data_IF_630968244730
#
_entry.id   IF_630968244730
#
_cell.length_a   1.000
_cell.length_b   1.000
_cell.length_c   1.000
_cell.angle_alpha   90.00
_cell.angle_beta   90.00
_cell.angle_gamma   90.00
#
_symmetry.space_group_name_H-M   'P 1'
#
loop_
_entity.id
_entity.type
_entity.pdbx_description
1 polymer ?
#
# COMPACT_ATOMS: atom_id res chain seq x y z
N UNK A 1 25.75 1.52 -27.66
CA UNK A 1 24.18 1.29 -27.77
C UNK A 1 24.04 0.72 -26.55
N UNK A 2 25.00 -0.73 -25.99
CA UNK A 2 24.08 -1.21 -24.84
C UNK A 2 24.40 -1.22 -23.49
N UNK A 3 24.92 0.47 -23.17
CA UNK A 3 25.03 1.27 -22.12
C UNK A 3 23.57 2.48 -21.85
N UNK A 4 23.19 2.72 -22.78
CA UNK A 4 21.91 3.32 -23.12
C UNK A 4 20.71 2.26 -22.62
N UNK A 5 20.74 0.90 -22.91
CA UNK A 5 19.49 0.23 -22.48
C UNK A 5 19.79 -0.26 -21.02
N UNK A 6 21.05 -0.19 -21.12
CA UNK A 6 20.87 -1.22 -19.64
C UNK A 6 20.77 0.45 -18.38
N UNK A 7 21.27 0.94 -18.68
CA UNK A 7 20.72 2.59 -18.20
C UNK A 7 19.18 2.95 -17.80
N UNK A 8 18.24 2.47 -18.60
CA UNK A 8 16.76 2.54 -19.27
C UNK A 8 16.29 1.59 -18.47
N UNK A 9 16.11 0.45 -18.31
CA UNK A 9 16.24 -1.17 -17.73
C UNK A 9 16.51 -0.72 -16.09
N UNK A 10 17.53 0.19 -15.85
CA UNK A 10 17.34 0.85 -14.63
C UNK A 10 16.59 1.73 -14.35
N UNK A 11 16.07 2.32 -14.66
CA UNK A 11 15.46 3.36 -14.62
C UNK A 11 13.73 3.14 -14.15
N UNK A 12 13.61 2.17 -15.53
CA UNK A 12 12.10 1.34 -15.29
C UNK A 12 11.92 0.67 -14.19
N UNK A 13 13.20 0.69 -13.54
CA UNK A 13 12.87 -0.65 -12.22
C UNK A 13 12.37 0.56 -10.97
N UNK A 14 12.48 1.79 -11.58
CA UNK A 14 11.88 2.77 -10.06
C UNK A 14 10.53 3.00 -10.31
N UNK A 15 9.54 2.68 -10.89
CA UNK A 15 8.32 2.52 -11.42
C UNK A 15 7.64 1.65 -10.48
N UNK A 16 8.56 0.95 -9.70
CA UNK A 16 7.88 0.15 -7.70
C UNK A 16 7.44 1.63 -7.39
N UNK A 17 8.19 2.21 -7.11
CA UNK A 17 8.04 3.57 -5.95
C UNK A 17 6.82 4.34 -6.74
N UNK A 18 6.21 4.26 -7.61
CA UNK A 18 5.22 5.25 -8.22
C UNK A 18 4.13 5.15 -6.91
N UNK A 19 3.66 3.60 -6.65
CA UNK A 19 2.42 4.05 -5.24
C UNK A 19 2.85 5.24 -4.12
N UNK A 20 4.14 5.41 -4.11
CA UNK A 20 4.57 6.78 -3.39
C UNK A 20 3.95 8.10 -3.95
N UNK A 21 3.74 8.10 -5.08
CA UNK A 21 3.21 9.54 -5.61
C UNK A 21 1.47 9.68 -5.43
N UNK A 22 0.71 8.10 -5.67
CA UNK A 22 -0.63 8.92 -5.29
C UNK A 22 -0.89 9.04 -4.21
N UNK A 23 -0.30 8.40 -2.87
CA UNK A 23 -0.80 8.52 -1.27
C UNK A 23 -0.10 9.72 -0.39
N UNK A 24 0.42 10.76 -1.34
CA UNK A 24 1.07 11.48 -0.61
C UNK A 24 0.24 12.60 -0.02
N UNK A 25 -0.87 12.14 0.82
CA UNK A 25 -1.08 13.04 1.91
C UNK A 25 -2.06 13.90 1.20
N UNK A 26 -2.32 14.54 0.44
CA UNK A 26 -3.71 15.51 -0.67
C UNK A 26 -5.44 14.90 -0.87
N UNK A 27 -5.24 13.38 -0.61
CA UNK A 27 -6.64 12.59 -0.99
C UNK A 27 -7.25 12.55 0.40
N UNK A 28 -8.42 12.82 0.48
CA UNK A 28 -9.10 12.41 2.18
C UNK A 28 -9.84 10.83 1.77
N UNK A 29 -9.41 10.69 2.99
CA UNK A 29 -10.38 9.06 2.79
C UNK A 29 -11.62 9.00 2.28
N UNK A 30 -11.40 7.64 1.13
CA UNK A 30 -12.45 6.88 0.94
C UNK A 30 -13.70 6.69 1.91
N UNK A 31 -14.64 7.56 1.64
CA UNK A 31 -15.77 7.06 3.02
C UNK A 31 -16.33 5.74 2.85
N UNK A 32 -16.77 5.24 4.01
CA UNK A 32 -16.94 3.85 4.30
C UNK A 32 -15.52 2.70 4.90
N UNK A 33 -15.04 2.36 3.99
CA UNK A 33 -13.55 1.64 4.00
C UNK A 33 -12.17 2.24 4.35
N UNK A 34 -11.75 2.76 4.26
CA UNK A 34 -10.57 3.97 4.37
C UNK A 34 -10.84 4.74 5.75
N UNK A 35 -12.08 5.28 5.78
CA UNK A 35 -12.39 6.00 7.01
C UNK A 35 -12.38 5.05 8.37
N UNK A 36 -13.03 3.85 8.01
CA UNK A 36 -13.44 3.04 9.36
C UNK A 36 -12.30 2.21 9.73
N UNK A 37 -11.42 2.06 8.53
CA UNK A 37 -10.02 1.18 8.87
C UNK A 37 -9.10 2.24 9.77
N UNK A 38 -8.78 3.56 9.62
CA UNK A 38 -8.28 4.70 10.36
C UNK A 38 -8.76 4.89 11.95
N UNK A 39 -10.37 5.18 11.82
CA UNK A 39 -10.99 5.09 13.03
C UNK A 39 -10.68 4.01 13.65
N UNK A 40 -10.75 2.91 13.31
CA UNK A 40 -10.09 1.47 14.29
C UNK A 40 -8.96 1.92 14.68
N UNK A 41 -7.87 2.21 13.89
CA UNK A 41 -6.24 2.53 14.55
C UNK A 41 -6.53 3.58 15.29
N UNK A 42 -7.32 4.38 15.00
CA UNK A 42 -7.59 5.48 16.23
C UNK A 42 -7.97 4.90 17.52
N UNK A 43 -8.74 4.28 17.45
CA UNK A 43 -8.98 3.37 18.75
C UNK A 43 -8.07 2.48 19.74
N UNK A 44 -7.17 1.83 18.69
CA UNK A 44 -6.53 1.02 18.97
C UNK A 44 -5.19 2.17 19.62
N UNK A 45 -4.85 3.09 19.25
CA UNK A 45 -4.23 4.41 19.78
C UNK A 45 -4.91 4.79 21.07
N UNK A 46 -6.01 4.65 21.50
CA UNK A 46 -7.20 5.86 22.57
C UNK A 46 -7.28 4.82 23.79
N UNK A 47 -8.09 3.92 23.11
CA UNK A 47 -8.05 2.83 24.30
C UNK A 47 -6.83 1.97 24.52
N UNK A 48 -6.07 1.45 23.67
CA UNK A 48 -4.88 0.60 24.12
C UNK A 48 -4.78 -0.97 23.73
N UNK A 49 -6.07 -1.13 23.11
CA UNK A 49 -6.94 -2.55 22.82
C UNK A 49 -6.32 -2.86 21.36
N UNK A 50 -4.88 -3.61 21.11
CA UNK A 50 -3.85 -3.70 20.40
C UNK A 50 -4.55 -5.01 19.53
N UNK A 51 -5.43 -6.17 20.32
CA UNK A 51 -5.56 -7.05 19.99
C UNK A 51 -7.25 -7.66 19.35
N UNK A 52 -8.01 -6.65 19.46
CA UNK A 52 -9.56 -6.75 18.88
C UNK A 52 -9.66 -5.35 18.49
N UNK A 53 -10.34 -5.19 17.19
CA UNK A 53 -10.82 -4.13 17.05
C UNK A 53 -11.96 -3.58 17.49
N UNK A 54 -11.84 -2.35 17.56
CA UNK A 54 -12.99 -1.45 18.34
C UNK A 54 -14.05 -1.01 17.35
N UNK A 55 -15.59 -0.55 17.34
CA UNK A 55 -16.27 0.34 16.57
C UNK A 55 -17.25 0.70 17.74
N UNK A 56 -17.49 1.66 17.88
CA UNK A 56 -17.90 2.45 18.88
C UNK A 56 -17.99 1.90 20.62
N UNK A 57 -16.80 1.25 21.04
CA UNK A 57 -16.39 0.83 22.17
C UNK A 57 -17.01 -0.48 22.32
N UNK A 58 -17.51 -1.22 21.00
CA UNK A 58 -17.68 -2.47 21.05
C UNK A 58 -16.92 -3.19 20.22
N UNK A 59 -16.43 -4.84 20.81
CA UNK A 59 -15.60 -5.75 20.00
C UNK A 59 -15.93 -5.90 18.44
N UNK A 60 -15.42 -5.62 17.41
CA UNK A 60 -16.14 -5.92 16.44
C UNK A 60 -14.95 -7.21 15.68
N UNK A 61 -15.92 -8.50 16.04
CA UNK A 61 -14.77 -10.20 15.30
C UNK A 61 -15.73 -10.15 13.92
N UNK A 62 -15.90 -9.34 12.98
CA UNK A 62 -16.18 -9.43 11.73
C UNK A 62 -14.92 -9.72 11.18
N UNK A 63 -14.02 -9.01 11.01
CA UNK A 63 -12.33 -8.44 10.04
C UNK A 63 -11.16 -8.52 11.21
N UNK A 64 -10.29 -9.23 10.79
CA UNK A 64 -8.90 -9.09 10.96
C UNK A 64 -8.24 -7.85 11.65
N UNK A 65 -7.84 -7.97 12.77
CA UNK A 65 -7.11 -6.49 13.20
C UNK A 65 -5.96 -6.00 12.00
N UNK A 66 -5.31 -6.84 11.57
CA UNK A 66 -4.02 -7.00 11.17
C UNK A 66 -3.65 -5.53 10.20
N UNK A 67 -4.59 -4.79 9.23
CA UNK A 67 -4.78 -3.96 8.86
C UNK A 67 -4.48 -2.48 9.73
N UNK A 68 -5.21 -2.27 10.42
CA UNK A 68 -6.01 -1.52 11.83
C UNK A 68 -4.35 -1.68 12.79
N UNK A 69 -3.99 -2.57 12.83
CA UNK A 69 -2.66 -2.66 13.25
C UNK A 69 -1.64 -2.04 13.00
N UNK A 70 -1.43 -2.32 11.72
CA UNK A 70 -0.29 -1.65 10.82
C UNK A 70 -0.52 0.00 10.61
N UNK A 71 -1.38 0.28 10.43
CA UNK A 71 -2.02 1.94 10.54
C UNK A 71 -1.70 2.98 11.84
N UNK A 72 -1.74 1.83 12.97
CA UNK A 72 -2.05 1.87 14.36
C UNK A 72 -0.77 2.65 14.62
N UNK A 73 0.22 1.36 14.42
CA UNK A 73 1.82 1.21 14.32
C UNK A 73 2.31 2.69 13.25
N UNK A 74 2.32 2.65 12.25
CA UNK A 74 2.30 4.14 11.43
C UNK A 74 1.86 5.52 11.84
N UNK A 75 1.01 5.45 12.43
CA UNK A 75 0.64 6.61 12.96
C UNK A 75 1.03 7.16 14.73
N UNK A 76 1.59 5.99 14.92
CA UNK A 76 2.32 6.13 16.63
C UNK A 76 3.68 6.56 16.24
N UNK A 77 3.85 6.14 15.08
CA UNK A 77 5.56 6.11 14.65
C UNK A 77 5.87 8.17 13.87
N UNK A 78 4.58 8.21 13.25
CA UNK A 78 4.79 9.40 12.02
C UNK A 78 3.49 10.47 12.35
N UNK A 79 3.15 10.08 13.73
CA UNK A 79 1.73 11.27 14.09
C UNK A 79 0.50 10.96 13.14
N UNK A 80 -0.94 11.28 13.88
CA UNK A 80 -2.23 11.04 13.54
C UNK A 80 -2.33 12.03 12.39
N UNK A 81 -1.80 11.50 10.80
CA UNK A 81 -2.15 12.23 9.75
C UNK A 81 -2.13 10.95 8.63
N UNK A 82 -2.87 11.47 7.48
CA UNK A 82 -3.21 10.85 6.41
C UNK A 82 -1.92 10.01 6.01
N UNK A 83 -0.79 10.66 5.84
CA UNK A 83 0.08 10.18 5.09
C UNK A 83 0.81 8.66 5.94
N UNK A 84 0.63 9.02 7.41
CA UNK A 84 1.16 7.32 8.04
C UNK A 84 0.11 6.83 8.33
N UNK A 85 -1.18 7.06 7.83
CA UNK A 85 -2.02 6.14 7.44
C UNK A 85 -2.23 5.06 6.31
N UNK A 86 -2.09 5.89 5.31
CA UNK A 86 -1.78 5.11 3.88
C UNK A 86 -0.34 4.42 4.08
N UNK A 87 0.64 4.74 4.48
CA UNK A 87 2.15 4.06 4.86
C UNK A 87 2.30 2.79 4.36
N UNK A 88 1.39 1.91 5.09
CA UNK A 88 1.38 0.32 5.52
C UNK A 88 0.77 0.17 3.91
N UNK A 89 -0.50 0.29 3.49
CA UNK A 89 -0.46 0.03 2.47
C UNK A 89 0.11 -0.17 1.14
N UNK A 90 0.61 1.17 0.62
CA UNK A 90 1.80 1.97 0.04
C UNK A 90 2.73 0.87 -0.03
N UNK A 91 3.33 0.77 1.49
CA UNK A 91 5.11 -0.08 1.24
C UNK A 91 4.72 -2.01 0.92
N UNK A 92 2.61 -2.13 1.43
CA UNK A 92 2.72 -3.56 0.70
C UNK A 92 2.95 -3.30 -0.66
N UNK A 93 2.30 -2.45 -1.40
CA UNK A 93 1.80 -2.26 -2.87
C UNK A 93 3.48 -2.46 -3.45
N UNK A 94 4.16 -1.57 -2.75
CA UNK A 94 5.67 -1.61 -3.40
C UNK A 94 6.42 -3.14 -3.63
N UNK A 95 5.86 -3.43 -2.13
CA UNK A 95 6.54 -5.18 -2.20
C UNK A 95 6.14 -6.05 -3.01
N UNK A 96 4.71 -5.94 -3.43
CA UNK A 96 4.14 -6.78 -4.04
C UNK A 96 4.19 -6.30 -5.72
N UNK A 97 5.08 -5.27 -6.13
CA UNK A 97 5.18 -4.73 -7.59
C UNK A 97 6.45 -5.56 -7.51
N UNK A 98 7.39 -5.15 -6.28
CA UNK A 98 9.30 -5.86 -6.53
C UNK A 98 8.94 -7.41 -6.63
N UNK A 99 7.89 -8.10 -5.88
CA UNK A 99 8.23 -9.64 -6.00
C UNK A 99 7.62 -9.95 -6.91
N UNK A 100 6.25 -9.36 -7.64
CA UNK A 100 5.87 -9.62 -8.85
C UNK A 100 6.94 -9.92 -9.98
N UNK A 101 7.68 -8.42 -10.25
CA UNK A 101 9.30 -8.38 -11.25
C UNK A 101 9.75 -9.76 -10.44
N UNK A 102 10.39 -9.70 -9.62
CA UNK A 102 11.01 -10.84 -9.60
C UNK A 102 10.51 -12.05 -9.62
N UNK A 103 9.27 -12.72 -9.34
CA UNK A 103 8.65 -13.97 -10.17
C UNK A 103 8.96 -14.23 -11.52
N UNK A 104 8.32 -13.19 -12.07
CA UNK A 104 8.35 -13.28 -13.60
C UNK A 104 9.93 -13.24 -14.09
N UNK A 105 10.83 -12.98 -13.48
CA UNK A 105 12.46 -13.03 -13.87
C UNK A 105 12.89 -14.30 -13.55
N UNK A 106 12.27 -15.13 -12.60
CA UNK A 106 12.34 -16.28 -12.04
C UNK A 106 11.69 -17.24 -13.12
N UNK A 107 10.83 -17.32 -12.94
CA UNK A 107 9.48 -18.36 -13.22
C UNK A 107 9.52 -17.90 -15.59
N UNK A 108 9.81 -17.01 -15.76
CA UNK A 108 10.00 -16.37 -17.46
C UNK A 108 10.75 -16.17 -17.89
N UNK A 109 11.24 -14.60 -18.22
CA UNK A 109 12.26 -14.58 -18.88
C UNK A 109 12.68 -12.93 -18.54
N UNK A 110 13.71 -12.90 -18.11
CA UNK A 110 14.63 -11.86 -17.74
C UNK A 110 14.19 -10.55 -18.09
N UNK A 111 14.11 -10.27 -19.40
CA UNK A 111 14.08 -9.48 -20.62
C UNK A 111 12.53 -8.52 -20.59
N UNK A 112 11.44 -9.55 -20.18
CA UNK A 112 10.23 -8.88 -20.11
C UNK A 112 9.83 -9.02 -18.62
N UNK A 113 10.61 -9.41 -17.73
CA UNK A 113 10.25 -9.17 -16.29
C UNK A 113 9.37 -8.24 -15.69
N UNK A 114 9.49 -6.60 -16.18
CA UNK A 114 9.19 -5.49 -16.20
C UNK A 114 7.42 -5.67 -16.49
N UNK A 115 7.07 -6.61 -17.48
CA UNK A 115 5.50 -6.21 -18.04
C UNK A 115 4.79 -6.81 -16.96
N UNK A 116 4.95 -7.37 -16.07
CA UNK A 116 3.73 -8.57 -15.14
C UNK A 116 3.60 -6.92 -14.18
N UNK A 117 4.33 -6.53 -13.74
CA UNK A 117 4.20 -5.40 -12.75
C UNK A 117 3.85 -4.34 -13.00
N UNK A 118 4.34 -3.56 -14.26
CA UNK A 118 2.97 -2.45 -15.08
C UNK A 118 1.96 -3.14 -15.36
N UNK A 119 1.25 -4.46 -15.91
CA UNK A 119 0.02 -4.76 -15.73
C UNK A 119 -0.88 -4.87 -14.63
N UNK A 120 0.01 -4.91 -13.72
CA UNK A 120 -0.42 -5.62 -12.26
C UNK A 120 -1.03 -3.88 -11.86
N UNK A 121 0.55 -3.09 -11.95
CA UNK A 121 -0.04 -1.33 -12.12
C UNK A 121 -1.29 -0.79 -12.59
N UNK A 122 -1.07 -0.40 -13.87
CA UNK A 122 -2.40 -0.54 -14.22
C UNK A 122 -3.88 -1.05 -14.27
N UNK A 123 -3.89 -2.15 -13.72
CA UNK A 123 -4.96 -2.33 -13.20
C UNK A 123 -5.93 -2.11 -11.89
N UNK A 124 -4.39 -2.01 -11.39
CA UNK A 124 -4.99 -1.20 -9.55
C UNK A 124 -5.33 -0.12 -9.79
N UNK A 125 -4.81 0.93 -10.68
CA UNK A 125 -5.16 2.50 -10.73
C UNK A 125 -6.04 2.35 -11.59
N UNK A 126 -6.31 1.47 -12.96
CA UNK A 126 -7.01 1.64 -13.67
C UNK A 126 -8.88 1.23 -12.62
N UNK A 127 -8.40 0.94 -11.94
CA UNK A 127 -10.23 0.38 -10.79
C UNK A 127 -10.34 1.67 -9.96
N UNK A 128 -9.58 2.39 -9.83
CA UNK A 128 -9.55 3.59 -9.12
C UNK A 128 -10.35 4.92 -9.89
N UNK A 129 -10.40 4.88 -10.72
CA UNK A 129 -10.38 5.90 -11.68
C UNK A 129 -12.18 5.85 -11.73
N UNK A 130 -13.00 4.98 -11.98
CA UNK A 130 -13.73 4.92 -12.36
C UNK A 130 -15.37 4.81 -10.92
N UNK A 131 -15.12 5.26 -10.16
CA UNK A 131 -15.21 5.45 -8.48
C UNK A 131 -15.47 6.86 -8.02
#
# INVERSE_FOLDING_TARGET
MVNKILKFRNLLKLFVFIPLTFYFGKRSYIAFDEGFYALQARWILEKGNWTIPLWWDEYVLDRTIGLQFLIAKSQELFGRNIFAAYLPTTVASILMLFTTYKLHEELFNKKYAIISPLILLLHIYGLTTHT
#
